data_IF_363398396120
#
_entry.id   IF_363398396120
#
_cell.length_a   1.000
_cell.length_b   1.000
_cell.length_c   1.000
_cell.angle_alpha   90.00
_cell.angle_beta   90.00
_cell.angle_gamma   90.00
#
_symmetry.space_group_name_H-M   'P 1'
#
loop_
_entity.id
_entity.type
_entity.pdbx_description
1 polymer ?
#
# COMPACT_ATOMS: atom_id res chain seq x y z
N UNK A 1 -7.80 22.54 1.31
CA UNK A 1 -7.01 21.02 0.81
C UNK A 1 -5.48 21.93 1.33
N UNK A 2 -5.20 22.79 1.48
CA UNK A 2 -3.41 22.87 2.19
C UNK A 2 -3.22 22.01 3.68
N UNK A 3 -4.40 21.98 4.38
CA UNK A 3 -4.23 21.21 5.69
C UNK A 3 -3.96 19.58 5.28
N UNK A 4 -4.43 18.76 4.44
CA UNK A 4 -4.47 17.86 3.94
C UNK A 4 -3.25 17.65 3.34
N UNK A 5 -2.85 18.28 2.52
CA UNK A 5 -1.28 18.02 1.76
C UNK A 5 -0.06 18.39 2.74
N UNK A 6 -0.24 19.09 3.94
CA UNK A 6 0.94 18.84 5.26
C UNK A 6 1.37 17.02 4.90
N UNK A 7 0.85 16.20 4.84
CA UNK A 7 1.35 14.94 5.85
C UNK A 7 1.79 14.38 4.29
N UNK A 8 0.96 14.61 3.24
CA UNK A 8 2.08 14.29 1.72
C UNK A 8 3.22 14.48 1.40
N UNK A 9 3.45 15.96 1.89
CA UNK A 9 4.53 16.62 1.81
C UNK A 9 5.57 16.55 2.98
N UNK A 10 5.12 15.86 3.65
CA UNK A 10 6.05 15.67 4.48
C UNK A 10 6.93 14.17 4.51
N UNK A 11 6.00 13.80 4.21
CA UNK A 11 6.56 12.06 3.88
C UNK A 11 7.48 12.12 2.69
N UNK A 12 6.95 12.76 1.37
CA UNK A 12 7.71 13.14 0.43
C UNK A 12 8.97 13.65 0.96
N UNK A 13 9.11 14.78 1.61
CA UNK A 13 10.53 15.06 2.24
C UNK A 13 11.70 14.02 2.43
N UNK A 14 11.04 13.26 3.73
CA UNK A 14 11.09 12.33 4.39
C UNK A 14 11.48 10.95 2.91
N UNK A 15 10.90 10.60 2.00
CA UNK A 15 11.53 10.00 0.83
C UNK A 15 12.45 10.77 0.03
N UNK A 16 12.73 12.06 0.46
CA UNK A 16 14.03 12.53 -0.83
C UNK A 16 15.46 12.28 0.37
N UNK A 17 14.81 12.37 1.86
CA UNK A 17 15.95 12.01 2.43
C UNK A 17 16.66 10.43 2.14
N UNK A 18 15.59 9.38 2.44
CA UNK A 18 15.74 8.24 1.90
C UNK A 18 16.37 7.89 0.51
N UNK A 19 16.03 8.55 -0.49
CA UNK A 19 16.83 8.39 -2.13
C UNK A 19 18.18 8.59 -1.86
N UNK A 20 18.57 9.84 -0.70
CA UNK A 20 19.93 10.17 -0.66
C UNK A 20 20.41 8.93 0.42
N UNK A 21 20.04 8.95 1.21
CA UNK A 21 20.67 7.50 1.98
C UNK A 21 20.84 6.14 1.07
N UNK A 22 20.02 5.97 0.13
CA UNK A 22 20.35 5.02 -0.62
C UNK A 22 21.41 5.06 -1.71
N UNK A 23 21.95 6.36 -2.16
CA UNK A 23 23.17 6.87 -3.10
C UNK A 23 23.99 6.40 -2.13
N UNK A 24 23.96 7.09 -0.94
CA UNK A 24 25.36 6.79 -0.26
C UNK A 24 25.63 5.10 -0.01
N UNK A 25 24.41 3.96 0.57
CA UNK A 25 24.83 3.30 0.40
C UNK A 25 25.02 2.02 -0.84
N UNK A 26 24.61 2.83 -1.87
CA UNK A 26 25.10 2.15 -2.94
C UNK A 26 26.27 2.79 -2.96
N UNK A 27 27.29 3.71 -2.31
CA UNK A 27 28.59 3.61 -3.04
C UNK A 27 29.16 5.06 -3.31
N UNK A 28 27.68 6.05 -3.49
CA UNK A 28 27.80 7.23 -4.75
C UNK A 28 28.56 8.64 -3.56
N UNK A 29 29.51 8.08 -3.51
CA UNK A 29 30.23 9.42 -2.37
C UNK A 29 31.81 9.73 -2.39
N UNK A 30 32.29 10.53 -2.32
CA UNK A 30 33.89 10.88 -2.54
C UNK A 30 34.33 9.71 -1.67
N UNK A 31 35.03 9.15 -2.39
CA UNK A 31 36.39 7.92 -2.36
C UNK A 31 35.34 6.61 -1.95
N UNK A 32 33.96 6.43 -2.16
CA UNK A 32 33.65 5.29 -2.20
C UNK A 32 33.16 4.37 -3.23
N UNK A 33 32.79 3.32 -3.45
CA UNK A 33 33.31 2.32 -4.38
C UNK A 33 31.97 2.38 -5.74
N UNK A 34 31.39 3.35 -5.68
CA UNK A 34 31.23 3.77 -6.76
C UNK A 34 31.21 4.98 -7.12
N UNK A 35 31.76 5.78 -6.95
CA UNK A 35 31.88 7.31 -6.81
C UNK A 35 32.49 7.51 -8.42
N UNK A 36 33.57 6.99 -8.61
CA UNK A 36 34.00 7.12 -10.30
C UNK A 36 34.40 6.32 -11.35
N UNK A 37 34.32 4.72 -10.45
CA UNK A 37 34.75 3.71 -11.06
C UNK A 37 33.85 2.57 -12.03
N UNK A 38 32.85 3.10 -12.24
CA UNK A 38 31.70 2.16 -13.20
C UNK A 38 31.90 0.42 -12.49
N UNK A 39 32.47 0.55 -10.99
CA UNK A 39 32.85 -0.88 -10.93
C UNK A 39 31.70 -2.00 -10.61
N UNK A 40 30.43 -1.36 -10.20
CA UNK A 40 29.09 -1.76 -10.42
C UNK A 40 28.30 -1.27 -11.48
N UNK A 41 28.14 -1.96 -12.72
CA UNK A 41 26.92 -1.28 -13.72
C UNK A 41 25.50 -1.11 -12.82
N UNK A 42 25.70 -0.14 -11.83
CA UNK A 42 24.29 0.48 -11.26
C UNK A 42 24.25 1.87 -11.38
N UNK A 43 23.31 2.27 -11.85
CA UNK A 43 22.36 3.58 -12.19
C UNK A 43 22.24 4.14 -10.54
N UNK A 44 23.00 4.20 -9.59
CA UNK A 44 23.16 4.17 -8.79
C UNK A 44 22.65 6.09 -8.12
N UNK A 45 23.75 6.46 -8.96
CA UNK A 45 23.80 7.98 -9.19
C UNK A 45 22.48 8.53 -9.60
N UNK A 46 21.38 7.67 -9.93
CA UNK A 46 20.02 7.90 -10.29
C UNK A 46 19.34 8.26 -8.86
N UNK A 47 19.62 7.63 -7.96
CA UNK A 47 18.88 7.73 -6.56
C UNK A 47 18.78 9.45 -5.90
N UNK A 48 20.37 9.80 -6.32
CA UNK A 48 20.13 11.68 -5.61
C UNK A 48 19.82 12.47 -7.08
N UNK A 49 19.50 12.29 -8.06
CA UNK A 49 18.01 12.45 -9.22
C UNK A 49 16.87 12.35 -9.14
N UNK A 50 16.33 10.68 -7.97
CA UNK A 50 15.14 10.71 -7.44
C UNK A 50 15.13 11.83 -6.18
N UNK A 51 15.92 11.72 -5.47
CA UNK A 51 15.44 13.15 -4.58
C UNK A 51 15.75 14.16 -4.85
N UNK A 52 16.39 14.76 -5.74
CA UNK A 52 16.04 16.00 -6.72
C UNK A 52 14.34 16.38 -6.92
N UNK A 53 14.34 15.56 -7.68
CA UNK A 53 12.96 15.38 -8.45
C UNK A 53 11.71 14.83 -7.31
N UNK A 54 11.91 14.47 -6.30
CA UNK A 54 10.89 14.05 -5.53
C UNK A 54 10.73 15.27 -4.59
N UNK A 55 12.03 15.84 -4.65
CA UNK A 55 11.87 17.60 -3.50
C UNK A 55 11.10 18.38 -4.68
N UNK A 56 11.14 18.68 -5.68
CA UNK A 56 11.18 19.77 -6.93
C UNK A 56 9.60 19.39 -6.66
N UNK A 57 8.70 17.91 -6.95
CA UNK A 57 7.49 17.64 -7.00
C UNK A 57 6.41 18.06 -5.73
N UNK A 58 7.68 17.70 -4.51
CA UNK A 58 6.68 17.93 -2.76
C UNK A 58 6.80 19.59 -3.18
N UNK A 59 7.71 20.30 -3.29
CA UNK A 59 7.44 22.03 -3.26
C UNK A 59 6.03 22.53 -4.33
N UNK A 60 5.65 21.56 -5.39
CA UNK A 60 5.31 21.57 -6.16
C UNK A 60 3.48 21.63 -5.51
N UNK A 61 3.31 20.08 -4.87
CA UNK A 61 1.93 19.54 -3.97
C UNK A 61 2.13 20.65 -2.64
N UNK A 62 3.17 21.29 -2.28
CA UNK A 62 3.07 22.41 -1.21
C UNK A 62 2.04 23.58 -1.71
N UNK A 63 2.34 24.01 -2.93
CA UNK A 63 1.52 24.53 -3.93
C UNK A 63 0.22 24.66 -3.89
N UNK A 64 -0.10 23.26 -3.62
CA UNK A 64 -1.27 23.14 -3.57
C UNK A 64 -2.25 23.17 -5.42
N UNK A 65 -1.14 22.73 -6.13
CA UNK A 65 -1.68 22.47 -7.68
C UNK A 65 -2.07 21.11 -7.32
N UNK A 66 -3.75 20.66 -8.06
CA UNK A 66 -4.27 19.71 -8.77
C UNK A 66 -2.83 18.84 -9.76
N UNK A 67 -2.49 18.86 -10.89
CA UNK A 67 -1.59 18.62 -11.58
C UNK A 67 -0.18 18.43 -11.13
N UNK A 68 0.06 18.67 -9.91
CA UNK A 68 1.37 18.27 -8.85
C UNK A 68 0.83 16.95 -8.13
N UNK A 69 -0.60 16.79 -7.66
CA UNK A 69 -0.73 15.72 -7.17
C UNK A 69 -0.72 14.67 -7.47
N UNK A 70 -1.12 14.64 -9.27
CA UNK A 70 -1.31 13.80 -10.07
C UNK A 70 0.03 13.21 -10.24
N UNK A 71 1.03 14.42 -10.36
CA UNK A 71 2.77 13.58 -10.82
C UNK A 71 3.03 13.07 -9.81
N UNK A 72 2.62 13.40 -8.50
CA UNK A 72 3.22 12.83 -7.15
C UNK A 72 2.55 11.28 -7.46
N UNK A 73 1.39 11.18 -7.64
CA UNK A 73 0.91 9.70 -7.69
C UNK A 73 1.08 9.14 -8.99
N UNK A 74 1.51 9.54 -10.15
CA UNK A 74 2.54 8.71 -10.87
C UNK A 74 4.00 8.26 -10.75
N UNK A 75 4.42 9.18 -10.18
CA UNK A 75 5.95 9.13 -9.66
C UNK A 75 6.28 7.86 -8.23
N UNK A 76 5.06 8.06 -7.89
CA UNK A 76 4.91 6.97 -6.37
C UNK A 76 5.00 5.57 -6.69
N UNK A 77 3.83 5.17 -8.20
CA UNK A 77 3.90 4.39 -8.39
C UNK A 77 5.23 3.79 -9.17
N UNK A 78 6.01 4.41 -10.29
CA UNK A 78 7.49 4.33 -10.64
C UNK A 78 8.40 3.75 -9.23
N UNK A 79 8.63 4.39 -8.52
CA UNK A 79 9.30 4.24 -6.85
C UNK A 79 9.04 2.61 -6.43
N UNK A 80 7.85 2.79 -6.43
CA UNK A 80 7.35 1.32 -5.88
C UNK A 80 7.69 0.27 -6.66
N UNK A 81 7.76 0.57 -7.99
CA UNK A 81 8.46 -0.60 -8.75
C UNK A 81 10.04 -0.75 -8.93
N UNK A 82 10.64 0.79 -9.19
CA UNK A 82 11.53 0.90 -9.08
C UNK A 82 12.64 0.08 -8.26
N UNK A 83 12.63 0.66 -7.10
CA UNK A 83 13.17 0.40 -6.05
C UNK A 83 13.42 -1.27 -5.51
N UNK A 84 12.62 -1.83 -5.86
CA UNK A 84 12.51 -2.88 -4.77
C UNK A 84 13.42 -3.73 -6.49
N UNK A 85 13.31 -3.42 -7.64
CA UNK A 85 14.16 -3.85 -8.37
C UNK A 85 15.45 -3.56 -8.70
N UNK A 86 15.70 -2.14 -8.31
CA UNK A 86 17.00 -1.59 -8.55
C UNK A 86 17.90 -2.31 -7.58
N UNK A 87 17.61 -2.46 -5.81
CA UNK A 87 17.73 -3.58 -5.12
C UNK A 87 19.05 -4.92 -5.43
N UNK A 88 17.89 -5.45 -6.43
CA UNK A 88 18.55 -6.48 -6.82
C UNK A 88 19.15 -6.56 -8.11
N UNK A 89 18.84 -5.92 -9.29
CA UNK A 89 18.95 -6.44 -10.71
C UNK A 89 20.43 -5.57 -10.80
N UNK A 90 20.57 -4.40 -10.34
CA UNK A 90 22.00 -4.09 -10.30
C UNK A 90 23.31 -4.04 -9.51
N UNK A 91 23.57 -5.37 -9.21
CA UNK A 91 24.26 -5.79 -8.59
C UNK A 91 24.19 -5.96 -7.43
N UNK A 92 25.72 -6.65 -6.54
CA UNK A 92 25.63 -7.08 -5.16
C UNK A 92 25.57 -5.67 -4.54
N UNK A 93 24.39 -6.15 -3.48
CA UNK A 93 24.50 -4.50 -2.56
C UNK A 93 24.62 -4.61 -1.11
N UNK A 94 25.40 -3.96 -0.69
CA UNK A 94 25.30 -4.22 1.23
C UNK A 94 23.30 -4.32 1.31
N UNK A 95 23.66 -4.97 2.65
CA UNK A 95 22.36 -5.41 3.30
C UNK A 95 21.76 -3.98 3.68
N UNK A 96 22.43 -2.96 3.81
CA UNK A 96 21.73 -1.77 4.74
C UNK A 96 21.19 -1.30 3.40
N UNK A 97 22.30 -1.14 2.05
CA UNK A 97 20.93 -0.38 1.20
C UNK A 97 19.93 -1.17 1.11
N UNK A 98 19.98 -2.57 0.42
CA UNK A 98 18.67 -3.31 0.20
C UNK A 98 17.58 -2.81 1.17
N UNK A 99 18.36 -2.30 2.31
CA UNK A 99 16.78 -2.16 3.55
C UNK A 99 16.61 -0.94 3.14
N UNK A 100 17.29 -0.20 2.89
CA UNK A 100 17.07 1.54 2.44
C UNK A 100 16.16 1.65 1.19
N UNK A 101 16.20 0.75 -0.18
CA UNK A 101 15.60 0.70 -1.05
C UNK A 101 14.34 0.33 -0.90
N UNK A 102 13.92 -0.62 0.11
CA UNK A 102 12.83 -1.42 0.42
C UNK A 102 12.28 -0.29 1.86
N UNK A 103 12.43 0.60 2.47
CA UNK A 103 12.11 1.39 3.31
C UNK A 103 11.68 2.65 2.10
N UNK A 104 12.12 3.13 1.58
CA UNK A 104 11.77 3.98 0.34
C UNK A 104 10.60 3.82 -0.34
N UNK A 105 10.59 2.26 -0.99
CA UNK A 105 9.52 1.61 -1.59
C UNK A 105 8.30 1.76 -0.59
N UNK A 106 7.88 1.57 0.77
CA UNK A 106 7.22 1.24 1.33
C UNK A 106 6.51 2.81 2.34
N UNK A 107 7.42 3.79 2.19
CA UNK A 107 6.91 5.18 2.41
C UNK A 107 6.97 6.06 1.18
N UNK A 108 6.87 5.14 0.17
CA UNK A 108 6.48 5.79 -1.30
C UNK A 108 4.91 5.05 -1.45
N UNK A 109 4.94 4.04 -0.68
CA UNK A 109 3.20 3.22 -0.84
C UNK A 109 2.67 4.10 -0.01
N UNK A 110 3.05 4.51 1.24
CA UNK A 110 2.38 5.79 2.01
C UNK A 110 1.83 6.63 1.50
N UNK A 111 2.51 7.62 0.61
CA UNK A 111 2.40 8.50 0.08
C UNK A 111 1.51 8.64 -0.81
N UNK A 112 1.72 7.25 -2.17
CA UNK A 112 0.65 7.20 -2.43
C UNK A 112 -0.69 6.78 -2.25
N UNK A 113 -0.77 6.11 -0.99
CA UNK A 113 -2.13 6.14 -0.48
C UNK A 113 -2.78 7.27 0.10
N UNK A 114 -2.03 8.00 0.46
CA UNK A 114 -2.42 9.57 1.09
C UNK A 114 -2.59 10.50 0.30
N UNK A 115 -1.99 10.52 -1.00
CA UNK A 115 -1.74 10.98 -2.16
C UNK A 115 -3.53 10.81 -2.45
N UNK A 116 -3.51 9.55 -3.00
CA UNK A 116 -4.61 9.18 -3.24
C UNK A 116 -6.10 9.46 -3.10
N UNK A 117 -6.01 9.51 -1.25
CA UNK A 117 -6.98 9.54 -0.29
C UNK A 117 -6.79 11.42 -0.90
N UNK A 118 -6.31 12.36 -0.64
CA UNK A 118 -6.28 13.52 -1.07
C UNK A 118 -6.81 14.12 -2.12
N UNK A 119 -6.73 13.12 -3.22
CA UNK A 119 -7.23 13.20 -4.45
C UNK A 119 -8.58 13.03 -5.09
N UNK A 120 -9.17 12.10 -4.07
CA UNK A 120 -10.44 12.11 -3.79
C UNK A 120 -11.46 12.33 -3.30
N UNK A 121 -10.50 13.20 -2.12
CA UNK A 121 -10.96 14.18 -1.13
C UNK A 121 -11.43 15.77 -2.00
N UNK A 122 -10.28 15.80 -2.87
CA UNK A 122 -10.37 16.74 -4.09
C UNK A 122 -11.67 16.94 -4.67
N UNK A 123 -11.48 15.68 -6.00
CA UNK A 123 -12.31 15.51 -6.80
C UNK A 123 -14.09 15.05 -6.23
N UNK A 124 -14.09 14.82 -4.86
CA UNK A 124 -15.25 14.99 -4.30
C UNK A 124 -16.07 16.19 -4.25
N UNK A 125 -15.44 17.08 -4.24
CA UNK A 125 -15.80 18.40 -3.46
C UNK A 125 -16.63 19.68 -4.68
N UNK A 126 -16.79 19.04 -6.06
CA UNK A 126 -17.68 19.81 -6.88
C UNK A 126 -19.01 19.87 -6.48
N UNK A 127 -19.40 18.77 -5.54
CA UNK A 127 -20.97 19.12 -5.08
C UNK A 127 -21.09 19.66 -4.01
N UNK A 128 -19.87 20.91 -3.35
CA UNK A 128 -20.05 21.96 -1.88
C UNK A 128 -20.72 22.71 -2.62
N UNK A 129 -20.36 23.08 -3.85
CA UNK A 129 -20.58 24.56 -4.48
C UNK A 129 -22.07 24.76 -4.74
N UNK A 130 -22.15 23.72 -5.25
CA UNK A 130 -24.16 23.27 -5.46
C UNK A 130 -24.94 23.13 -4.30
N UNK A 131 -23.84 22.87 -3.17
CA UNK A 131 -24.92 23.00 -1.42
C UNK A 131 -24.62 24.77 -1.31
N UNK A 132 -23.46 25.36 -1.43
CA UNK A 132 -23.81 27.36 -0.98
C UNK A 132 -24.46 28.04 -2.15
N UNK A 133 -24.67 27.29 -3.91
CA UNK A 133 -25.64 28.05 -4.60
C UNK A 133 -27.46 28.33 -3.93
N UNK A 134 -27.18 27.54 -2.77
CA UNK A 134 -28.98 27.55 -2.03
C UNK A 134 -28.83 29.19 -1.66
N UNK A 135 -28.18 29.75 -1.16
CA UNK A 135 -28.55 31.33 -0.25
C UNK A 135 -29.26 32.29 -1.52
N UNK A 136 -29.60 32.00 -2.85
CA UNK A 136 -30.32 32.99 -3.78
C UNK A 136 -31.65 32.21 -4.27
N UNK A 137 -32.76 32.71 -2.98
CA UNK A 137 -33.95 33.07 -3.06
C UNK A 137 -35.10 31.57 -3.88
N UNK A 138 -35.31 31.30 -2.70
CA UNK A 138 -36.65 30.26 -2.43
C UNK A 138 -37.92 30.46 -3.92
N UNK A 139 -38.61 30.21 -4.46
CA UNK A 139 -39.57 29.29 -4.07
C UNK A 139 -40.07 27.92 -4.50
N UNK A 140 -40.43 26.97 -3.23
CA UNK A 140 -41.08 25.70 -3.51
C UNK A 140 -40.74 24.50 -4.46
N UNK A 141 -39.36 23.88 -4.30
CA UNK A 141 -39.66 22.74 -4.74
C UNK A 141 -38.95 21.69 -3.67
N UNK A 142 -40.24 20.47 -2.84
CA UNK A 142 -40.23 20.09 -2.26
C UNK A 142 -38.75 18.94 -2.89
N UNK A 143 -37.83 18.84 -2.62
CA UNK A 143 -36.59 18.17 -2.34
C UNK A 143 -36.96 16.35 -2.10
N UNK A 144 -36.23 15.90 -3.51
CA UNK A 144 -37.27 14.52 -2.89
C UNK A 144 -36.71 13.87 -1.70
N UNK A 145 -36.64 12.73 -1.01
CA UNK A 145 -35.82 12.43 0.00
C UNK A 145 -35.27 11.44 -0.78
N UNK A 146 -33.95 11.50 -0.41
CA UNK A 146 -32.73 10.92 -1.41
C UNK A 146 -33.14 8.92 -1.27
N UNK A 147 -34.06 8.44 -2.09
CA UNK A 147 -34.85 7.32 -2.42
C UNK A 147 -34.02 6.08 -1.50
N UNK A 148 -34.57 5.46 -0.56
CA UNK A 148 -34.23 4.48 0.36
C UNK A 148 -33.07 3.30 -0.38
N UNK A 149 -33.49 3.32 -1.79
CA UNK A 149 -32.66 3.17 -3.01
C UNK A 149 -31.69 3.70 -3.90
N UNK A 150 -31.40 4.56 -3.66
CA UNK A 150 -30.44 5.73 -4.02
C UNK A 150 -29.07 5.59 -2.89
N UNK A 151 -29.72 4.98 -1.09
CA UNK A 151 -28.96 4.99 -0.65
C UNK A 151 -28.36 3.63 -0.25
N UNK A 152 -29.50 2.57 -0.45
CA UNK A 152 -28.93 1.27 -1.05
C UNK A 152 -27.96 1.34 -2.15
N UNK A 153 -28.09 1.61 -3.35
CA UNK A 153 -27.30 1.93 -4.31
C UNK A 153 -25.86 2.18 -4.14
N UNK A 154 -25.70 2.95 -3.30
CA UNK A 154 -24.66 3.76 -2.82
C UNK A 154 -23.90 2.93 -1.44
N UNK A 155 -24.60 2.47 -1.05
CA UNK A 155 -24.33 1.14 0.47
C UNK A 155 -23.50 -0.15 -0.45
N UNK A 156 -24.36 -0.70 -1.36
CA UNK A 156 -23.93 -1.63 -1.96
C UNK A 156 -22.49 -1.85 -3.38
N UNK A 157 -22.26 -0.63 -3.82
CA UNK A 157 -21.37 0.20 -4.90
C UNK A 157 -20.00 0.09 -3.61
N UNK A 158 -19.99 0.66 -2.66
CA UNK A 158 -18.92 0.82 -1.33
C UNK A 158 -18.91 -0.48 -1.23
N UNK A 159 -19.69 -1.12 -0.77
CA UNK A 159 -19.37 -3.00 -0.43
C UNK A 159 -18.80 -3.76 -1.51
N UNK A 160 -19.27 -3.80 -2.76
CA UNK A 160 -18.56 -4.52 -3.85
C UNK A 160 -17.37 -3.77 -4.10
N UNK A 161 -17.15 -2.58 -4.22
CA UNK A 161 -15.17 -2.11 -3.87
C UNK A 161 -14.62 -2.37 -3.24
N UNK A 162 -15.14 -2.75 -2.15
CA UNK A 162 -14.33 -3.18 -1.03
C UNK A 162 -13.66 -4.54 -0.74
N UNK A 163 -15.01 -5.13 -1.72
CA UNK A 163 -15.08 -6.71 -1.54
C UNK A 163 -13.82 -6.85 -2.58
N UNK A 164 -13.93 -6.01 -3.49
CA UNK A 164 -12.49 -6.09 -4.79
C UNK A 164 -11.30 -5.87 -4.59
N UNK A 165 -11.10 -5.12 -3.42
CA UNK A 165 -9.85 -4.42 -3.20
C UNK A 165 -9.59 -5.58 -2.13
N UNK A 166 -10.26 -6.10 -1.32
CA UNK A 166 -9.52 -7.45 -0.25
C UNK A 166 -9.29 -8.76 -1.30
N UNK A 167 -10.50 -9.03 -1.57
CA UNK A 167 -9.76 -9.95 -2.76
C UNK A 167 -8.71 -9.95 -3.65
N UNK A 168 -8.56 -8.94 -4.21
CA UNK A 168 -7.44 -8.29 -4.97
C UNK A 168 -6.73 -8.24 -4.45
N UNK A 169 -6.35 -7.91 -3.37
CA UNK A 169 -5.11 -7.32 -2.74
C UNK A 169 -4.26 -9.01 -1.89
N UNK A 170 -5.44 -9.53 -1.20
CA UNK A 170 -5.62 -10.98 -0.66
C UNK A 170 -4.74 -11.89 -2.08
N UNK A 171 -5.25 -11.70 -3.29
CA UNK A 171 -4.51 -12.80 -4.48
C UNK A 171 -3.36 -12.76 -4.79
N UNK A 172 -3.28 -11.34 -4.83
CA UNK A 172 -1.53 -11.04 -5.01
C UNK A 172 -0.75 -11.12 -3.86
N UNK A 173 -1.24 -11.52 -2.72
CA UNK A 173 -0.39 -12.11 -1.41
C UNK A 173 -0.28 -13.65 -1.65
N UNK A 174 -1.33 -14.16 -2.25
CA UNK A 174 -1.03 -15.87 -2.43
C UNK A 174 -0.51 -15.78 -3.34
N UNK A 175 -0.36 -15.14 -4.27
CA UNK A 175 0.32 -15.20 -5.93
C UNK A 175 1.87 -15.42 -5.40
N UNK A 176 2.34 -13.99 -3.88
CA UNK A 176 3.87 -13.63 -3.65
C UNK A 176 4.09 -15.39 -2.79
N UNK A 177 3.46 -15.48 -1.96
CA UNK A 177 3.48 -17.07 -1.29
C UNK A 177 3.90 -18.22 -2.19
N UNK A 178 2.33 -18.24 -3.45
CA UNK A 178 3.11 -19.35 -4.29
C UNK A 178 4.32 -19.40 -4.98
N UNK A 179 4.65 -17.99 -5.65
CA UNK A 179 5.87 -17.74 -6.43
C UNK A 179 7.35 -17.97 -5.17
N UNK A 180 7.12 -17.49 -4.02
CA UNK A 180 8.18 -18.10 -3.09
C UNK A 180 8.13 -19.48 -3.00
N UNK A 181 7.46 -20.21 -2.86
CA UNK A 181 7.62 -21.84 -2.81
C UNK A 181 8.07 -22.48 -3.96
N UNK A 182 7.13 -21.93 -4.79
CA UNK A 182 7.94 -22.26 -6.30
C UNK A 182 9.43 -22.23 -6.53
N UNK A 183 9.80 -21.24 -6.05
CA UNK A 183 11.28 -20.50 -6.31
C UNK A 183 12.13 -21.10 -5.09
N UNK A 184 11.73 -22.04 -4.36
CA UNK A 184 12.39 -22.68 -3.28
C UNK A 184 12.51 -24.00 -3.44
N UNK A 185 11.58 -24.32 -4.64
CA UNK A 185 11.57 -25.73 -5.23
C UNK A 185 10.58 -27.16 -4.91
N UNK A 186 9.85 -26.38 -4.19
CA UNK A 186 8.04 -26.92 -3.44
C UNK A 186 7.15 -27.25 -4.56
N UNK A 187 7.89 -27.37 -5.50
CA UNK A 187 6.68 -28.03 -7.02
C UNK A 187 6.70 -29.75 -6.89
N UNK A 188 5.81 -30.26 -7.53
CA UNK A 188 5.74 -31.63 -7.52
C UNK A 188 7.32 -31.74 -8.51
N UNK A 189 7.79 -33.03 -8.34
CA UNK A 189 9.10 -33.81 -8.39
C UNK A 189 10.20 -32.41 -8.13
N UNK A 190 10.10 -31.36 -7.45
CA UNK A 190 11.17 -31.17 -6.78
C UNK A 190 11.85 -31.17 -4.64
N UNK A 191 11.79 -30.56 -4.30
CA UNK A 191 12.35 -30.78 -2.83
C UNK A 191 10.86 -31.96 -2.47
N UNK A 192 11.02 -32.98 -1.54
CA UNK A 192 10.29 -33.30 -0.11
C UNK A 192 9.48 -32.54 0.45
N UNK A 193 8.54 -32.28 0.43
CA UNK A 193 7.07 -31.77 1.34
C UNK A 193 7.29 -32.53 2.59
N UNK A 194 8.24 -32.28 3.73
CA UNK A 194 8.14 -32.44 5.08
C UNK A 194 7.59 -31.89 6.13
N UNK A 195 7.27 -32.36 7.66
CA UNK A 195 6.44 -31.41 8.76
C UNK A 195 8.33 -31.29 9.51
N UNK A 196 9.52 -31.72 8.75
CA UNK A 196 10.80 -31.11 9.41
C UNK A 196 11.13 -29.92 9.40
N UNK A 197 11.87 -29.36 10.09
CA UNK A 197 12.50 -27.43 9.63
C UNK A 197 12.79 -27.49 8.55
N UNK A 198 13.79 -28.22 7.76
CA UNK A 198 14.36 -28.19 6.29
C UNK A 198 13.94 -28.49 5.06
N UNK A 199 12.47 -29.24 5.31
CA UNK A 199 11.72 -29.43 4.43
C UNK A 199 10.37 -28.52 4.65
N UNK A 200 10.19 -27.75 5.20
CA UNK A 200 8.72 -27.73 5.79
C UNK A 200 8.25 -26.30 5.18
N UNK A 201 9.14 -25.62 4.06
CA UNK A 201 9.20 -24.46 3.28
C UNK A 201 7.83 -24.79 2.13
N UNK A 202 7.11 -25.72 2.17
CA UNK A 202 5.93 -26.03 1.17
C UNK A 202 4.48 -25.30 2.08
N UNK A 203 4.81 -24.80 3.41
CA UNK A 203 4.00 -24.84 4.07
C UNK A 203 3.40 -23.28 3.86
N UNK A 204 3.94 -22.21 3.25
CA UNK A 204 3.61 -20.78 2.34
C UNK A 204 2.41 -21.07 1.01
N UNK A 205 2.48 -22.58 0.60
CA UNK A 205 1.33 -22.88 0.03
C UNK A 205 -0.30 -23.06 0.67
N UNK A 206 -0.55 -23.58 1.96
CA UNK A 206 -1.24 -23.65 3.01
C UNK A 206 -1.45 -22.49 3.70
N UNK A 207 -0.94 -21.21 3.73
CA UNK A 207 -1.23 -20.12 4.03
C UNK A 207 -1.63 -19.56 3.47
N UNK A 208 -0.78 -19.32 1.74
CA UNK A 208 -1.98 -18.94 0.57
C UNK A 208 -3.54 -19.49 0.49
N UNK A 209 -3.51 -20.43 0.35
CA UNK A 209 -5.56 -21.49 0.92
C UNK A 209 -5.87 -20.93 1.72
N UNK A 210 -5.40 -20.53 3.12
CA UNK A 210 -6.02 -19.90 3.94
C UNK A 210 -6.35 -18.62 4.12
N UNK A 211 -5.16 -17.36 3.84
CA UNK A 211 -5.60 -16.23 3.58
C UNK A 211 -6.73 -16.70 2.35
N UNK A 212 -6.64 -16.54 0.94
CA UNK A 212 -8.30 -16.91 0.05
C UNK A 212 -9.00 -17.39 0.84
N UNK A 213 -9.46 -18.65 1.56
CA UNK A 213 -10.68 -18.96 2.43
C UNK A 213 -11.04 -17.89 3.30
N UNK A 214 -10.59 -17.51 3.81
CA UNK A 214 -10.52 -16.19 5.11
C UNK A 214 -10.80 -15.16 4.47
N UNK A 215 -10.86 -14.51 2.88
CA UNK A 215 -10.64 -13.64 2.47
C UNK A 215 -11.76 -13.53 1.55
N UNK A 216 -12.44 -14.90 1.16
CA UNK A 216 -13.28 -15.23 0.61
C UNK A 216 -14.99 -14.90 1.48
N UNK A 217 -14.64 -15.37 2.58
CA UNK A 217 -15.52 -14.92 3.82
C UNK A 217 -15.46 -13.46 4.07
N UNK A 218 -14.27 -12.54 4.10
CA UNK A 218 -14.27 -11.02 4.85
C UNK A 218 -15.16 -10.35 3.67
N UNK A 219 -14.90 -11.06 2.17
CA UNK A 219 -15.60 -10.13 1.33
C UNK A 219 -17.23 -10.29 1.40
N UNK A 220 -18.24 -11.23 2.22
CA UNK A 220 -19.43 -10.98 2.52
C UNK A 220 -19.37 -10.72 3.76
N UNK A 221 -18.77 -9.78 4.34
CA UNK A 221 -18.80 -8.76 5.57
C UNK A 221 -18.82 -9.28 6.47
N UNK A 222 -18.58 -10.76 7.06
CA UNK A 222 -18.47 -11.17 8.18
C UNK A 222 -17.03 -10.72 9.05
N UNK A 223 -17.96 -10.04 10.38
CA UNK A 223 -16.56 -9.24 10.85
C UNK A 223 -15.84 -10.46 11.70
N UNK A 224 -15.78 -11.56 12.05
CA UNK A 224 -15.13 -12.87 12.53
C UNK A 224 -14.14 -12.75 11.48
N UNK A 225 -14.41 -12.78 10.12
CA UNK A 225 -13.36 -13.34 8.87
C UNK A 225 -12.79 -12.16 8.68
N UNK A 226 -12.87 -10.84 8.80
CA UNK A 226 -12.55 -9.65 9.04
C UNK A 226 -11.13 -9.62 9.38
N UNK A 227 -11.93 -10.04 10.99
CA UNK A 227 -10.93 -9.49 12.09
C UNK A 227 -9.48 -10.91 11.75
N UNK A 228 -9.92 -12.10 11.45
CA UNK A 228 -9.06 -13.15 11.23
C UNK A 228 -7.78 -12.80 10.26
N UNK A 229 -8.47 -12.19 9.38
CA UNK A 229 -7.85 -11.71 8.10
C UNK A 229 -7.17 -10.82 8.72
N UNK A 230 -7.06 -10.06 9.05
CA UNK A 230 -6.18 -9.06 9.85
C UNK A 230 -5.27 -9.62 10.69
N UNK A 231 -5.28 -10.68 11.48
CA UNK A 231 -4.69 -11.33 12.26
C UNK A 231 -3.69 -12.51 11.47
N UNK A 232 -4.33 -12.97 10.00
CA UNK A 232 -3.36 -13.80 9.62
C UNK A 232 -2.43 -12.59 8.63
N UNK A 233 -2.96 -11.85 8.11
CA UNK A 233 -1.89 -10.84 7.76
C UNK A 233 -0.91 -10.29 8.41
N UNK A 234 -0.61 -9.97 9.54
CA UNK A 234 -0.08 -9.30 10.40
C UNK A 234 1.13 -10.49 10.95
N UNK A 235 0.44 -11.83 10.62
CA UNK A 235 1.57 -13.04 11.09
C UNK A 235 2.40 -13.13 9.99
N UNK A 236 1.83 -13.07 8.86
CA UNK A 236 2.16 -12.99 7.48
C UNK A 236 3.50 -11.95 7.04
N UNK A 237 3.12 -10.77 7.78
CA UNK A 237 3.88 -9.82 7.82
C UNK A 237 5.23 -9.79 8.12
N UNK A 238 4.86 -10.31 9.80
CA UNK A 238 5.82 -10.31 10.89
C UNK A 238 7.15 -11.73 10.50
N UNK A 239 6.47 -12.52 10.15
CA UNK A 239 6.96 -13.58 9.44
C UNK A 239 7.93 -13.61 7.89
N UNK A 240 7.14 -13.20 7.32
CA UNK A 240 7.91 -12.37 5.92
C UNK A 240 8.86 -11.46 6.20
N UNK A 241 8.74 -10.93 7.13
CA UNK A 241 9.99 -9.20 7.55
C UNK A 241 10.83 -9.82 8.01
N UNK A 242 10.70 -11.30 9.07
CA UNK A 242 11.80 -11.53 9.79
C UNK A 242 12.50 -12.66 9.40
N UNK A 243 11.99 -13.78 8.60
CA UNK A 243 12.37 -14.59 8.11
C UNK A 243 14.02 -14.93 7.69
N UNK A 244 13.91 -13.87 6.62
CA UNK A 244 15.35 -13.69 5.92
C UNK A 244 16.26 -13.19 6.46
N UNK A 245 16.15 -12.48 7.36
CA UNK A 245 17.19 -12.43 8.99
C UNK A 245 17.48 -12.99 9.52
N UNK A 246 16.61 -14.29 10.54
CA UNK A 246 16.46 -15.05 11.37
C UNK A 246 17.00 -15.90 10.49
N UNK A 247 17.23 -16.14 9.36
CA UNK A 247 18.13 -17.30 8.17
C UNK A 247 19.20 -17.01 7.84
N UNK A 248 19.97 -15.88 7.64
CA UNK A 248 20.79 -14.49 6.97
C UNK A 248 20.83 -15.02 5.59
N UNK A 249 19.74 -15.07 4.59
CA UNK A 249 19.20 -15.16 3.58
C UNK A 249 19.86 -14.13 2.87
N UNK A 250 20.59 -14.69 1.78
CA UNK A 250 20.99 -13.79 0.65
C UNK A 250 21.33 -13.85 -0.19
N UNK A 251 20.06 -14.75 -1.00
CA UNK A 251 19.54 -14.90 -2.29
C UNK A 251 18.55 -13.29 -2.51
N UNK A 252 18.82 -12.99 -3.75
CA UNK A 252 18.13 -11.86 -4.13
C UNK A 252 16.92 -11.93 -4.34
N UNK A 253 16.38 -13.24 -5.26
CA UNK A 253 14.90 -13.58 -5.12
C UNK A 253 14.46 -13.65 -4.66
N UNK A 254 14.98 -14.57 -3.31
CA UNK A 254 14.23 -15.07 -1.89
C UNK A 254 14.13 -13.88 -1.35
N UNK A 255 14.79 -12.98 -0.77
CA UNK A 255 14.74 -11.78 -0.29
C UNK A 255 13.60 -11.11 -1.03
N UNK A 256 13.44 -10.45 -2.09
CA UNK A 256 12.41 -9.98 -3.12
C UNK A 256 11.20 -10.62 -3.01
N UNK A 257 10.73 -11.94 -2.81
CA UNK A 257 9.39 -12.62 -2.24
C UNK A 257 8.93 -12.54 -0.89
N UNK A 258 10.35 -12.28 -0.33
CA UNK A 258 9.89 -12.08 1.09
C UNK A 258 9.43 -11.09 1.37
N UNK A 259 10.11 -9.90 0.83
CA UNK A 259 9.83 -8.27 0.70
C UNK A 259 7.95 -8.25 0.28
N UNK A 260 8.18 -8.52 -1.40
CA UNK A 260 6.44 -8.40 -1.31
C UNK A 260 5.77 -9.10 -0.98
N UNK A 261 5.98 -10.45 -0.21
CA UNK A 261 5.02 -11.02 0.62
C UNK A 261 4.67 -10.21 2.18
N UNK A 262 5.50 -9.48 2.74
CA UNK A 262 5.67 -8.47 3.66
C UNK A 262 4.78 -7.31 3.28
N UNK A 263 5.08 -6.89 1.92
CA UNK A 263 4.26 -5.64 1.81
C UNK A 263 2.69 -5.93 1.42
N UNK A 264 2.28 -7.29 0.69
CA UNK A 264 0.95 -7.50 -0.12
C UNK A 264 0.04 -8.13 1.79
N UNK A 265 1.18 -8.40 2.56
CA UNK A 265 0.53 -8.45 4.01
C UNK A 265 -0.40 -7.55 4.65
N UNK A 266 1.28 -6.52 4.85
CA UNK A 266 0.54 -5.65 5.32
C UNK A 266 -0.54 -4.70 4.58
N UNK A 267 -0.50 -4.68 3.18
CA UNK A 267 -1.42 -3.99 2.32
C UNK A 267 -3.24 -4.61 2.78
N UNK A 268 -2.82 -6.14 2.81
CA UNK A 268 -4.02 -6.97 3.26
C UNK A 268 -4.42 -5.87 4.57
N UNK A 269 -3.90 -6.05 5.76
CA UNK A 269 -4.15 -5.89 6.88
C UNK A 269 -5.07 -4.07 6.86
N UNK A 270 -4.31 -3.48 6.22
CA UNK A 270 -4.65 -2.22 6.17
C UNK A 270 -6.28 -1.78 5.44
N UNK A 271 -6.46 -2.67 4.22
CA UNK A 271 -7.46 -2.46 3.42
C UNK A 271 -8.47 -2.75 4.14
N UNK A 272 -8.22 -4.27 5.16
CA UNK A 272 -8.99 -4.83 5.72
C UNK A 272 -9.54 -4.18 6.93
N UNK A 273 -8.82 -3.45 7.45
CA UNK A 273 -9.19 -2.67 8.87
C UNK A 273 -9.63 -1.48 8.38
N UNK A 274 -9.28 -0.65 7.02
CA UNK A 274 -10.03 0.46 6.37
C UNK A 274 -11.50 -0.24 6.34
N UNK A 275 -11.78 -1.49 6.10
CA UNK A 275 -13.24 -1.67 5.96
C UNK A 275 -14.09 -2.15 7.24
N UNK A 276 -13.30 -2.58 7.98
CA UNK A 276 -13.95 -2.75 9.56
C UNK A 276 -14.12 -0.93 9.92
N UNK A 277 -13.65 -0.08 9.75
CA UNK A 277 -13.64 1.50 10.48
C UNK A 277 -14.55 2.20 9.40
N UNK A 278 -14.79 2.05 8.17
CA UNK A 278 -15.74 2.35 7.31
C UNK A 278 -16.83 1.90 7.42
N UNK A 279 -17.47 0.67 8.05
CA UNK A 279 -18.27 0.36 8.50
C UNK A 279 -19.49 0.78 9.43
N UNK A 280 -19.01 1.43 10.73
CA UNK A 280 -19.87 2.06 11.25
C UNK A 280 -20.62 3.49 11.20
N UNK A 281 -21.45 3.44 10.00
CA UNK A 281 -22.04 4.84 10.06
C UNK A 281 -23.27 4.64 11.54
N UNK A 282 -23.24 5.73 12.40
CA UNK A 282 -23.88 5.88 13.94
C UNK A 282 -25.67 5.35 13.12
N UNK A 283 -26.25 4.48 13.96
CA UNK A 283 -27.88 4.69 13.59
C UNK A 283 -28.25 6.00 14.07
N UNK A 284 -28.62 6.87 13.16
CA UNK A 284 -28.88 7.80 13.71
C UNK A 284 -30.43 7.55 14.79
N UNK A 285 -30.27 7.34 15.78
CA UNK A 285 -31.77 7.17 16.56
C UNK A 285 -32.32 8.00 16.23
N UNK A 286 -33.60 7.54 15.94
CA UNK A 286 -34.82 8.09 15.57
C UNK A 286 -35.29 9.20 16.91
N UNK A 287 -34.78 10.39 17.10
CA UNK A 287 -35.44 11.50 17.93
C UNK A 287 -37.64 10.90 17.68
N UNK A 288 -37.64 10.78 18.86
CA UNK A 288 -38.94 10.80 19.24
C UNK A 288 -39.76 11.88 19.21
N UNK A 289 -40.45 11.99 18.02
CA UNK A 289 -41.32 13.57 18.09
C UNK A 289 -42.12 13.30 19.24
N UNK A 290 -42.12 14.72 19.81
CA UNK A 290 -42.32 15.07 20.84
C UNK A 290 -43.58 15.79 20.63
N UNK A 291 -44.00 15.65 19.51
CA UNK A 291 -45.30 16.63 19.71
C UNK A 291 -46.65 15.60 19.69
N UNK A 292 -47.01 15.62 21.56
CA UNK A 292 -48.46 15.37 21.89
C UNK A 292 -48.17 15.62 23.27
N UNK A 293 -48.13 17.38 24.02
CA UNK A 293 -49.18 17.13 25.13
C UNK A 293 -49.21 19.05 25.16
#
# INVERSE_FOLDING_TARGET
>A
MAGALRPVVLLMLFASILFVVDGVFDGVYPGGPAWFTGRYDNLAEISYVFAIINTIVAIMVARGSERSLQSRIGLSVFFLIERPITAFALGTKPIESIVTHFATAGVELLILVTALRVWRLGNAAPDVDALFALDGSSPTGAKPEPSTDAVRRRSDSVARRNAWLIGGVTLALALALVADGVYEGYVPGGKTWTTASDGSGWIVYLFAVVALIVAARAVHGKKLALRLLIGIALILFIERSFTPFSMREQDPIVLALHSVGAFASLAVALVTAGVIRGGAAPHRASVPTLEAA
#
